data_IF_069880307919
#
_entry.id   IF_069880307919
#
_cell.length_a   1.000
_cell.length_b   1.000
_cell.length_c   1.000
_cell.angle_alpha   90.00
_cell.angle_beta   90.00
_cell.angle_gamma   90.00
#
_symmetry.space_group_name_H-M   'P 1'
#
loop_
_entity.id
_entity.type
_entity.pdbx_description
1 polymer ?
#
# COMPACT_ATOMS: atom_id res chain seq x y z
N UNK A 1 41.44 -23.03 -17.26
CA UNK A 1 40.76 -24.13 -16.16
C UNK A 1 40.40 -23.33 -14.39
N UNK A 2 39.20 -22.56 -14.70
CA UNK A 2 37.85 -22.64 -15.12
C UNK A 2 37.45 -23.48 -13.76
N UNK A 3 36.57 -23.33 -13.05
CA UNK A 3 35.72 -24.03 -12.31
C UNK A 3 36.00 -24.31 -10.91
N UNK A 4 35.32 -23.71 -9.94
CA UNK A 4 35.10 -24.76 -8.45
C UNK A 4 34.63 -24.45 -7.56
N UNK A 5 34.54 -23.78 -6.42
CA UNK A 5 34.19 -23.30 -5.18
C UNK A 5 33.05 -23.05 -5.22
N UNK A 6 32.47 -24.31 -5.05
CA UNK A 6 30.62 -24.35 -5.07
C UNK A 6 30.72 -25.17 -3.49
N UNK A 7 29.78 -24.22 -3.02
CA UNK A 7 28.66 -24.69 -1.90
C UNK A 7 29.54 -25.43 -0.53
N UNK A 8 29.15 -24.41 0.37
CA UNK A 8 29.05 -24.90 1.87
C UNK A 8 28.27 -23.68 2.95
N UNK A 9 26.84 -23.89 2.74
CA UNK A 9 25.92 -23.05 3.47
C UNK A 9 24.64 -24.14 4.14
N UNK A 10 25.10 -24.85 4.90
CA UNK A 10 23.84 -25.46 5.28
C UNK A 10 24.32 -26.13 7.21
N UNK A 11 23.64 -25.15 8.03
CA UNK A 11 23.98 -25.80 9.36
C UNK A 11 22.76 -24.44 10.05
N UNK A 12 21.93 -25.20 10.75
CA UNK A 12 21.42 -24.64 11.59
C UNK A 12 19.95 -23.85 11.81
N UNK A 13 19.00 -25.09 11.09
CA UNK A 13 17.75 -24.78 12.10
C UNK A 13 16.99 -25.89 12.05
N UNK A 14 17.28 -25.98 13.45
CA UNK A 14 17.01 -27.27 14.37
C UNK A 14 16.07 -26.39 15.81
N UNK A 15 14.88 -26.37 16.19
CA UNK A 15 14.21 -26.11 17.27
C UNK A 15 12.86 -25.98 17.09
N UNK A 16 12.10 -26.20 17.70
CA UNK A 16 10.63 -25.44 17.41
C UNK A 16 9.82 -26.56 16.62
N UNK A 17 8.53 -26.93 16.93
CA UNK A 17 7.48 -27.34 17.98
C UNK A 17 6.64 -28.71 17.56
N UNK A 18 7.05 -29.62 18.58
CA UNK A 18 5.84 -30.84 18.22
C UNK A 18 5.01 -30.85 19.41
N UNK A 19 3.32 -30.69 19.69
CA UNK A 19 3.12 -31.58 20.04
C UNK A 19 1.38 -31.05 19.73
N UNK A 20 0.10 -31.50 20.03
CA UNK A 20 -0.79 -31.17 20.13
C UNK A 20 -2.06 -30.50 19.24
N UNK A 21 -2.72 -32.04 18.63
CA UNK A 21 -3.33 -32.69 19.00
C UNK A 21 -4.90 -32.10 18.28
N UNK A 22 -5.47 -33.39 17.32
CA UNK A 22 -6.73 -33.14 16.24
C UNK A 22 -7.65 -32.87 17.69
N UNK A 23 -9.12 -32.84 17.70
CA UNK A 23 -10.31 -32.99 17.67
C UNK A 23 -11.22 -32.43 16.46
N UNK A 24 -11.80 -33.82 15.37
CA UNK A 24 -12.89 -34.43 15.34
C UNK A 24 -14.24 -33.38 14.96
N UNK A 25 -14.93 -33.22 14.05
CA UNK A 25 -16.28 -33.44 14.04
C UNK A 25 -17.34 -33.13 14.92
N UNK A 26 -17.86 -31.62 14.64
CA UNK A 26 -19.38 -32.09 14.77
C UNK A 26 -19.98 -30.65 13.63
N UNK A 27 -21.04 -31.48 13.14
CA UNK A 27 -22.21 -31.31 12.17
C UNK A 27 -23.04 -30.11 12.84
N UNK A 28 -23.76 -29.96 12.16
CA UNK A 28 -25.36 -28.72 11.83
C UNK A 28 -25.03 -27.54 11.90
N UNK A 29 -25.73 -26.54 10.77
CA UNK A 29 -26.76 -26.36 9.97
C UNK A 29 -27.03 -25.21 9.73
N UNK A 30 -28.25 -25.28 8.51
CA UNK A 30 -28.82 -24.33 7.83
C UNK A 30 -28.05 -23.27 7.06
N UNK A 31 -28.39 -23.29 5.62
CA UNK A 31 -28.38 -21.92 4.76
C UNK A 31 -29.59 -20.93 5.02
N UNK A 32 -29.42 -20.32 4.78
CA UNK A 32 -30.77 -18.76 4.97
C UNK A 32 -30.52 -18.21 3.94
N UNK A 33 -31.39 -18.67 2.54
CA UNK A 33 -31.52 -18.41 1.40
C UNK A 33 -31.35 -16.76 1.60
N UNK A 34 -30.96 -16.06 1.03
CA UNK A 34 -30.98 -15.07 0.89
C UNK A 34 -31.51 -14.31 -0.67
N UNK A 35 -32.68 -14.07 -0.30
CA UNK A 35 -33.51 -13.19 -1.50
C UNK A 35 -33.30 -12.23 -1.98
N UNK A 36 -33.40 -12.76 -3.74
CA UNK A 36 -33.31 -11.41 -4.32
C UNK A 36 -34.14 -10.55 -4.42
N UNK A 37 -33.86 -9.49 -4.15
CA UNK A 37 -34.79 -8.34 -4.42
C UNK A 37 -34.50 -7.90 -5.58
N UNK A 38 -35.94 -7.93 -6.70
CA UNK A 38 -35.54 -7.48 -7.55
C UNK A 38 -35.22 -5.75 -7.21
N UNK A 39 -34.48 -4.98 -8.38
CA UNK A 39 -34.69 -3.83 -8.44
C UNK A 39 -36.14 -3.43 -9.42
N UNK A 40 -36.67 -2.45 -8.91
CA UNK A 40 -37.68 -2.22 -9.38
C UNK A 40 -37.72 -1.18 -11.13
N UNK A 41 -38.90 -1.95 -11.58
CA UNK A 41 -38.09 -1.69 -13.21
C UNK A 41 -38.50 0.03 -13.37
N UNK A 42 -38.20 0.30 -14.30
CA UNK A 42 -38.23 2.17 -14.91
C UNK A 42 -39.54 2.36 -15.72
N UNK A 43 -40.17 2.93 -15.56
CA UNK A 43 -41.79 3.00 -16.58
C UNK A 43 -41.22 3.56 -17.65
N UNK A 44 -41.65 3.48 -18.95
CA UNK A 44 -42.06 3.87 -20.12
C UNK A 44 -42.35 4.96 -20.07
N UNK A 45 -41.32 5.90 -20.61
CA UNK A 45 -41.28 7.49 -20.88
C UNK A 45 -41.79 7.41 -22.74
N UNK A 46 -42.89 7.67 -23.28
CA UNK A 46 -43.38 7.48 -25.07
C UNK A 46 -43.02 8.89 -25.53
N UNK A 47 -41.87 8.57 -25.90
CA UNK A 47 -42.46 10.13 -27.16
C UNK A 47 -41.30 9.68 -28.08
N UNK A 48 -41.25 10.02 -29.72
CA UNK A 48 -42.01 9.51 -30.85
C UNK A 48 -40.76 10.05 -31.67
N UNK A 49 -40.25 8.87 -32.76
CA UNK A 49 -39.21 8.91 -34.01
C UNK A 49 -39.17 10.53 -34.45
N UNK A 50 -37.99 10.42 -34.52
CA UNK A 50 -37.47 10.56 -35.78
C UNK A 50 -36.07 10.53 -36.44
N UNK A 51 -35.98 9.43 -37.45
CA UNK A 51 -34.67 8.92 -38.10
C UNK A 51 -34.03 10.08 -38.80
N UNK A 52 -33.29 10.26 -38.64
CA UNK A 52 -31.90 10.57 -39.61
C UNK A 52 -31.13 10.15 -39.41
N UNK A 53 -30.82 8.82 -39.91
CA UNK A 53 -29.24 8.14 -40.07
C UNK A 53 -27.84 8.90 -40.69
N UNK A 54 -27.20 8.35 -39.68
CA UNK A 54 -25.69 8.27 -40.39
C UNK A 54 -24.93 7.63 -40.22
N UNK A 55 -24.86 6.16 -41.35
CA UNK A 55 -24.45 5.03 -41.46
C UNK A 55 -22.60 5.29 -41.28
N UNK A 56 -22.30 4.59 -40.29
CA UNK A 56 -21.24 3.80 -40.88
C UNK A 56 -20.90 2.48 -39.85
N UNK A 57 -20.90 1.30 -40.94
CA UNK A 57 -20.78 -0.17 -40.70
C UNK A 57 -19.24 -0.36 -39.86
N UNK A 58 -19.24 -1.15 -38.66
CA UNK A 58 -18.50 -2.25 -38.83
C UNK A 58 -19.05 -3.18 -37.86
N UNK A 59 -19.16 -4.65 -38.79
CA UNK A 59 -19.23 -6.18 -38.35
C UNK A 59 -19.47 -6.40 -36.79
N UNK A 60 -20.09 -7.08 -36.52
CA UNK A 60 -20.37 -8.24 -35.40
C UNK A 60 -18.95 -8.90 -34.78
N UNK A 61 -19.28 -9.88 -34.08
CA UNK A 61 -19.17 -11.25 -33.68
C UNK A 61 -18.36 -10.78 -31.91
N UNK A 62 -18.01 -12.11 -31.29
CA UNK A 62 -19.32 -12.58 -30.68
C UNK A 62 -18.76 -13.09 -29.25
N UNK A 63 -19.46 -13.84 -28.56
CA UNK A 63 -19.66 -13.86 -27.04
C UNK A 63 -17.95 -14.14 -26.00
N UNK A 64 -18.02 -14.04 -25.16
CA UNK A 64 -16.90 -14.41 -24.25
C UNK A 64 -15.97 -13.67 -23.95
N UNK A 65 -16.34 -12.28 -22.84
CA UNK A 65 -15.48 -11.47 -22.25
C UNK A 65 -14.37 -12.56 -21.16
N UNK A 66 -13.76 -13.06 -21.77
CA UNK A 66 -12.36 -13.56 -20.64
C UNK A 66 -11.64 -11.97 -20.15
N UNK A 67 -11.74 -11.77 -19.53
CA UNK A 67 -11.35 -10.19 -19.15
C UNK A 67 -9.39 -10.50 -18.66
N UNK A 68 -8.95 -10.83 -19.58
CA UNK A 68 -7.64 -11.02 -19.90
C UNK A 68 -7.21 -9.67 -19.98
N UNK A 69 -7.27 -9.02 -18.73
CA UNK A 69 -6.29 -7.76 -17.55
C UNK A 69 -5.04 -7.72 -18.45
N UNK A 70 -4.68 -7.65 -19.30
CA UNK A 70 -2.72 -6.94 -20.01
C UNK A 70 -2.22 -6.07 -18.87
N UNK A 71 -1.40 -6.50 -18.45
CA UNK A 71 -0.17 -6.33 -17.38
C UNK A 71 -0.13 -4.48 -17.77
N UNK A 72 -0.15 -4.19 -19.06
CA UNK A 72 -0.23 -2.99 -19.31
C UNK A 72 -1.08 -2.12 -18.86
N UNK A 73 -2.35 -2.83 -18.76
CA UNK A 73 -3.67 -1.55 -17.91
C UNK A 73 -3.49 -1.67 -16.32
N UNK A 74 -3.32 -2.75 -15.78
CA UNK A 74 -2.67 -3.43 -14.29
C UNK A 74 -1.60 -1.73 -14.04
N UNK A 75 -0.69 -1.44 -14.46
CA UNK A 75 0.30 -0.58 -14.61
C UNK A 75 0.00 0.73 -14.88
N UNK A 76 -1.51 1.01 -15.46
CA UNK A 76 -1.36 2.33 -16.17
C UNK A 76 -2.41 2.55 -14.94
N UNK A 77 -3.44 1.77 -14.39
CA UNK A 77 -4.26 2.18 -13.46
C UNK A 77 -3.23 2.40 -11.33
N UNK A 78 -2.04 1.60 -11.97
CA UNK A 78 -1.06 1.90 -10.93
C UNK A 78 -0.70 2.88 -10.77
N UNK A 79 -0.31 3.64 -12.03
CA UNK A 79 -0.05 4.91 -11.73
C UNK A 79 -0.80 5.88 -11.74
N UNK A 80 -2.30 5.88 -11.87
CA UNK A 80 -3.24 7.19 -11.84
C UNK A 80 -3.43 6.51 -9.82
N UNK A 81 -2.89 5.86 -9.50
CA UNK A 81 -2.80 5.63 -7.89
C UNK A 81 -2.67 6.38 -7.19
N UNK A 82 -1.33 6.85 -8.15
CA UNK A 82 0.21 7.50 -6.65
C UNK A 82 -0.25 8.55 -6.49
N UNK A 83 0.09 9.18 -5.41
CA UNK A 83 0.25 10.14 -4.51
C UNK A 83 1.51 10.62 -4.08
N UNK A 84 1.40 11.95 -3.91
CA UNK A 84 2.93 12.81 -3.81
C UNK A 84 2.96 12.89 -2.17
N UNK A 85 3.55 12.33 -1.41
CA UNK A 85 3.66 12.84 0.24
C UNK A 85 4.95 13.52 0.59
N UNK A 86 4.99 14.03 1.97
CA UNK A 86 6.83 14.28 2.00
C UNK A 86 6.65 13.25 3.01
N UNK A 87 7.98 13.11 3.22
CA UNK A 87 9.02 12.58 4.45
C UNK A 87 10.39 13.18 4.37
N UNK A 88 10.73 13.55 5.81
CA UNK A 88 11.90 13.66 6.20
C UNK A 88 12.56 13.33 6.85
N UNK A 89 13.89 13.78 7.57
CA UNK A 89 14.69 12.83 8.19
C UNK A 89 14.46 13.71 10.16
N UNK A 90 14.66 12.93 11.14
CA UNK A 90 15.04 12.74 12.26
C UNK A 90 16.17 12.39 12.95
N UNK A 91 16.80 13.53 13.61
CA UNK A 91 18.53 13.04 14.16
C UNK A 91 18.11 13.91 15.92
N UNK A 92 18.52 12.85 16.43
CA UNK A 92 18.81 13.39 18.28
C UNK A 92 19.78 15.00 17.78
N UNK A 93 19.19 15.89 18.80
CA UNK A 93 19.69 16.97 19.33
C UNK A 93 19.34 17.19 20.62
N UNK A 94 21.04 16.68 21.49
CA UNK A 94 20.82 17.13 22.95
C UNK A 94 20.07 16.50 22.87
N UNK A 95 19.82 15.02 22.94
CA UNK A 95 18.58 14.57 23.89
C UNK A 95 17.28 14.21 23.51
N UNK A 96 16.78 15.47 22.57
CA UNK A 96 15.99 15.52 21.64
C UNK A 96 15.54 15.43 20.73
N UNK A 97 14.35 14.30 20.01
CA UNK A 97 14.38 13.73 18.84
C UNK A 97 13.66 15.66 17.89
N UNK A 98 14.63 15.51 16.49
CA UNK A 98 14.46 17.02 16.17
C UNK A 98 14.47 16.89 14.48
N UNK A 99 13.23 17.26 13.87
CA UNK A 99 13.36 17.49 12.63
C UNK A 99 14.85 17.80 11.60
N UNK A 100 15.25 16.89 11.23
CA UNK A 100 16.50 18.00 10.09
C UNK A 100 15.90 18.77 8.99
N UNK A 101 16.25 20.24 9.44
CA UNK A 101 15.60 21.35 8.51
C UNK A 101 16.10 20.73 6.83
N UNK A 102 15.13 21.52 5.96
CA UNK A 102 15.43 20.99 4.66
C UNK A 102 15.60 20.04 4.15
N UNK A 103 14.92 18.93 5.28
CA UNK A 103 14.99 16.99 4.82
C UNK A 103 14.30 16.60 4.14
N UNK A 104 12.83 17.56 4.08
CA UNK A 104 11.70 16.98 3.61
C UNK A 104 11.92 17.07 1.95
N UNK A 105 11.29 15.62 1.42
CA UNK A 105 11.33 14.92 0.39
C UNK A 105 10.17 14.10 -0.32
N UNK A 106 9.87 15.02 -1.32
CA UNK A 106 8.24 14.37 -1.35
C UNK A 106 8.89 12.85 -2.41
N UNK A 107 7.93 11.99 -1.33
CA UNK A 107 7.87 10.51 -2.13
C UNK A 107 6.13 10.05 -2.97
N UNK A 108 6.67 9.49 -4.37
CA UNK A 108 5.23 9.07 -4.99
C UNK A 108 5.14 7.51 -4.77
N UNK A 109 4.56 7.23 -4.33
CA UNK A 109 3.60 6.42 -3.55
C UNK A 109 2.18 6.05 -3.89
N UNK A 110 1.49 4.51 -4.31
CA UNK A 110 0.08 4.41 -4.59
C UNK A 110 -0.43 4.43 -2.87
N UNK A 111 -1.64 4.73 -3.39
CA UNK A 111 -2.77 5.31 -1.93
C UNK A 111 -3.18 4.31 -1.06
N UNK A 112 -3.06 3.20 -2.05
CA UNK A 112 -3.00 1.91 -0.62
C UNK A 112 -1.79 1.48 -0.33
N UNK A 113 -0.84 2.12 -0.09
CA UNK A 113 0.64 1.85 0.56
C UNK A 113 0.56 1.86 2.04
N UNK A 114 0.93 0.47 2.75
CA UNK A 114 1.15 0.55 3.87
C UNK A 114 2.63 1.09 4.65
N UNK A 115 2.50 1.27 5.72
CA UNK A 115 3.61 1.77 6.16
C UNK A 115 5.34 1.50 5.89
N UNK A 116 5.42 0.12 5.83
CA UNK A 116 6.39 -0.90 5.26
C UNK A 116 6.88 -0.41 3.80
N UNK A 117 5.78 -0.11 3.13
CA UNK A 117 7.02 0.28 1.19
C UNK A 117 6.64 2.09 1.41
N UNK A 118 5.82 2.86 2.15
CA UNK A 118 6.29 4.29 2.60
C UNK A 118 7.77 4.32 2.55
N UNK A 119 8.06 4.09 4.12
CA UNK A 119 9.34 3.47 4.69
C UNK A 119 10.12 3.22 3.69
N UNK A 120 10.11 2.34 3.01
CA UNK A 120 11.57 1.93 1.90
C UNK A 120 11.74 2.54 0.59
N UNK A 121 10.16 3.33 -0.16
CA UNK A 121 10.08 4.34 -0.77
C UNK A 121 11.08 5.47 -0.67
N UNK A 122 11.04 6.11 1.02
CA UNK A 122 11.40 7.37 1.61
C UNK A 122 12.95 6.93 1.58
N UNK A 123 13.59 5.79 1.94
CA UNK A 123 14.72 5.38 2.15
C UNK A 123 15.47 5.49 0.89
N UNK A 124 14.92 5.02 -0.17
CA UNK A 124 15.42 4.85 -1.64
C UNK A 124 15.90 6.35 -1.62
N UNK A 125 14.61 6.89 -2.04
CA UNK A 125 14.55 8.21 -2.20
C UNK A 125 16.01 8.84 -1.68
N UNK A 126 15.55 9.21 -0.25
CA UNK A 126 16.98 9.75 0.93
C UNK A 126 18.53 9.03 0.70
N UNK A 127 18.56 8.14 0.17
CA UNK A 127 19.88 7.68 -0.27
C UNK A 127 20.30 8.08 -1.97
N UNK A 128 19.52 7.92 -2.47
CA UNK A 128 19.71 8.66 -3.79
C UNK A 128 19.76 10.44 -4.08
N UNK A 129 19.29 11.05 -3.32
CA UNK A 129 19.23 12.51 -2.74
C UNK A 129 20.62 12.67 -1.88
N UNK A 130 20.90 11.88 -1.00
CA UNK A 130 22.02 12.05 0.29
C UNK A 130 22.95 11.04 0.04
N UNK A 131 24.19 11.36 -0.79
CA UNK A 131 25.14 10.49 -0.64
C UNK A 131 26.00 9.75 0.88
N UNK A 132 25.79 10.69 2.02
CA UNK A 132 26.06 10.39 3.23
C UNK A 132 25.08 9.49 4.08
N UNK A 133 23.87 8.85 3.56
CA UNK A 133 22.67 8.16 4.10
C UNK A 133 23.77 6.57 4.62
N UNK A 134 23.63 6.07 5.73
CA UNK A 134 24.18 4.86 6.10
C UNK A 134 22.95 3.97 5.36
N UNK A 135 23.72 2.74 4.66
CA UNK A 135 22.92 1.74 3.96
C UNK A 135 22.88 0.61 5.02
N UNK A 136 23.30 0.57 5.99
CA UNK A 136 22.92 -0.80 6.79
C UNK A 136 21.98 -0.30 8.37
N UNK A 137 21.92 0.94 8.05
CA UNK A 137 20.90 1.26 9.46
C UNK A 137 19.35 0.80 8.90
N UNK A 138 18.44 0.68 10.51
CA UNK A 138 17.61 0.32 10.15
C UNK A 138 16.37 1.56 10.79
N UNK A 139 15.26 1.68 9.94
CA UNK A 139 14.36 2.80 9.78
C UNK A 139 13.44 2.77 10.30
N UNK A 140 12.70 3.87 11.16
CA UNK A 140 11.57 3.62 11.46
C UNK A 140 10.68 5.05 10.64
N UNK A 141 9.43 4.97 10.41
CA UNK A 141 8.55 5.91 10.12
C UNK A 141 8.08 6.72 11.21
N UNK A 142 7.98 7.92 11.62
CA UNK A 142 7.48 8.15 12.45
C UNK A 142 6.18 9.28 11.60
N UNK A 143 5.16 9.53 12.92
CA UNK A 143 4.70 10.80 12.65
C UNK A 143 4.82 12.20 12.99
N UNK A 144 4.59 13.45 13.03
CA UNK A 144 4.74 14.61 13.49
C UNK A 144 4.90 14.77 14.72
N UNK A 145 4.79 13.61 15.29
CA UNK A 145 4.89 13.84 17.09
C UNK A 145 5.53 13.11 17.06
N UNK A 146 6.58 12.52 16.52
CA UNK A 146 7.65 11.39 16.39
C UNK A 146 6.69 10.07 17.21
N UNK A 147 5.34 9.42 16.92
CA UNK A 147 5.22 8.12 17.40
C UNK A 147 5.33 7.11 16.15
N UNK A 148 5.99 6.36 16.38
CA UNK A 148 5.97 5.10 15.26
C UNK A 148 4.59 5.36 14.61
N UNK A 149 4.85 4.91 12.95
CA UNK A 149 3.93 4.35 12.10
C UNK A 149 2.95 3.32 11.56
N UNK A 150 2.28 3.11 13.14
CA UNK A 150 1.65 1.45 12.66
C UNK A 150 0.10 1.39 12.24
N UNK A 151 -0.49 2.68 13.24
CA UNK A 151 -2.11 2.98 13.05
C UNK A 151 -2.37 4.28 13.06
N UNK A 152 -3.20 4.36 12.30
CA UNK A 152 -3.72 5.86 11.90
C UNK A 152 -4.14 6.01 13.20
N UNK A 153 -3.54 7.80 13.95
CA UNK A 153 -3.70 8.46 15.32
C UNK A 153 -5.01 8.25 15.30
N UNK A 154 -5.38 8.16 16.70
CA UNK A 154 -6.67 8.17 17.44
C UNK A 154 -7.79 6.89 16.45
N UNK A 155 -7.48 5.87 15.39
CA UNK A 155 -7.70 4.67 15.56
C UNK A 155 -7.36 3.53 15.77
N UNK A 156 -7.86 2.53 15.65
CA UNK A 156 -7.07 1.21 14.90
C UNK A 156 -6.89 0.51 14.14
N UNK A 157 -7.29 1.50 12.95
CA UNK A 157 -6.77 1.02 11.56
C UNK A 157 -5.70 1.07 11.33
N UNK A 158 -5.04 -0.10 11.12
CA UNK A 158 -3.51 -0.13 10.00
C UNK A 158 -3.16 1.26 9.06
N UNK A 159 -2.23 2.01 9.32
CA UNK A 159 -1.27 2.77 8.38
C UNK A 159 -1.83 2.35 6.80
N UNK A 160 -2.83 3.57 6.20
CA UNK A 160 -2.54 3.64 5.02
C UNK A 160 -2.50 4.95 4.41
N UNK A 161 -1.84 5.28 3.16
CA UNK A 161 -1.78 6.65 3.26
C UNK A 161 -3.33 7.17 2.75
N UNK A 162 -3.94 6.89 1.88
CA UNK A 162 -5.47 6.63 1.54
C UNK A 162 -6.30 7.27 3.28
N UNK A 163 -6.27 6.05 4.45
CA UNK A 163 -7.29 6.43 5.15
C UNK A 163 -5.91 7.35 6.29
N UNK A 164 -4.78 7.59 5.75
CA UNK A 164 -4.35 8.75 7.07
C UNK A 164 -4.74 10.28 6.10
N UNK A 165 -4.66 10.47 4.69
CA UNK A 165 -5.38 11.46 4.04
C UNK A 165 -6.90 11.56 4.92
N UNK A 166 -7.73 10.16 4.86
CA UNK A 166 -9.20 10.62 5.07
C UNK A 166 -9.35 11.32 6.68
N UNK A 167 -8.39 10.57 7.63
CA UNK A 167 -8.31 11.16 9.01
C UNK A 167 -7.57 12.94 9.16
N UNK A 168 -6.77 13.03 8.40
CA UNK A 168 -6.23 14.34 8.36
C UNK A 168 -7.10 15.26 7.82
N UNK A 169 -7.90 15.09 6.57
CA UNK A 169 -8.61 16.03 5.83
C UNK A 169 -7.98 16.87 5.27
N UNK A 170 -6.50 16.37 4.92
CA UNK A 170 -5.85 17.30 4.05
C UNK A 170 -5.38 16.85 3.20
N UNK A 171 -4.95 17.73 1.97
CA UNK A 171 -4.31 17.48 0.57
C UNK A 171 -2.76 16.52 0.99
N UNK A 172 -2.55 15.67 0.45
CA UNK A 172 -1.77 14.72 0.10
C UNK A 172 -0.05 15.06 0.04
N UNK A 173 -0.33 16.64 -0.35
CA UNK A 173 1.43 17.47 -0.65
C UNK A 173 1.22 17.80 0.63
N UNK A 174 0.67 17.88 1.65
CA UNK A 174 0.51 18.43 2.91
C UNK A 174 0.71 17.62 4.15
N UNK A 175 0.90 16.57 3.70
CA UNK A 175 1.46 14.89 4.98
C UNK A 175 2.85 14.64 4.92
N UNK A 176 2.95 15.27 5.91
CA UNK A 176 4.69 15.16 6.59
C UNK A 176 5.19 13.67 7.21
N UNK A 177 5.50 12.68 6.98
CA UNK A 177 5.94 11.77 7.87
C UNK A 177 7.51 12.13 8.12
N UNK A 178 8.10 11.00 8.62
CA UNK A 178 9.76 11.56 9.12
C UNK A 178 10.24 10.09 9.37
N UNK A 179 11.30 9.80 8.78
CA UNK A 179 12.38 8.95 8.68
C UNK A 179 12.80 9.06 10.31
N UNK A 180 13.23 8.23 11.25
CA UNK A 180 14.23 7.92 12.27
C UNK A 180 15.31 6.92 12.40
N UNK A 181 16.44 6.93 12.47
CA UNK A 181 17.39 5.51 13.00
C UNK A 181 16.75 5.03 14.48
N UNK A 182 16.22 3.79 14.46
CA UNK A 182 16.43 2.72 14.93
C UNK A 182 17.23 3.34 16.84
N UNK A 183 18.29 2.89 16.33
CA UNK A 183 19.34 3.28 17.64
C UNK A 183 18.81 4.70 18.29
N UNK A 184 18.88 5.86 17.33
CA UNK A 184 17.90 7.22 17.40
C UNK A 184 16.42 7.40 18.65
N UNK A 185 16.41 6.12 17.96
CA UNK A 185 14.78 5.80 18.58
C UNK A 185 14.51 5.15 20.33
N UNK A 186 15.27 3.98 20.70
CA UNK A 186 16.10 3.75 21.60
C UNK A 186 16.76 4.68 22.64
N UNK A 187 17.51 5.24 21.91
CA UNK A 187 18.25 6.37 22.89
C UNK A 187 17.17 7.23 24.01
N UNK A 188 15.95 7.37 23.33
CA UNK A 188 15.10 8.93 23.76
C UNK A 188 14.64 8.22 24.65
#
# INVERSE_FOLDING_TARGET
>A
KERGVKRKIAEATQAFEELGEEPSDDQLDDEPEHKIIDPPSPLHDPFPDTDKGCQSSVTTSDAECQTSLTMEDMEKEACFRRTSINVGIVHIVNGELKIKRSSLMPITVPKSSSSVIVRRAAIDKHKAHNVKLPDTLDWKLLYPDFQEVNNIPGSKHFFTVQKYHESLGKSYQRINLYLCRIEDLEDT
#
